data_IF_965360692888
#
_entry.id   IF_965360692888
#
_cell.length_a   1.000
_cell.length_b   1.000
_cell.length_c   1.000
_cell.angle_alpha   90.00
_cell.angle_beta   90.00
_cell.angle_gamma   90.00
#
_symmetry.space_group_name_H-M   'P 1'
#
loop_
_entity.id
_entity.type
_entity.pdbx_description
1 polymer ?
#
# COMPACT_ATOMS: atom_id res chain seq x y z
N UNK A 1 10.92 -20.26 -6.15
CA UNK A 1 11.45 -18.87 -5.97
C UNK A 1 12.35 -18.37 -4.92
N UNK A 2 13.56 -17.71 -5.07
CA UNK A 2 13.79 -17.20 -3.89
C UNK A 2 13.39 -15.72 -4.03
N UNK A 3 12.87 -14.82 -2.69
CA UNK A 3 12.49 -13.70 -2.88
C UNK A 3 13.72 -12.76 -2.47
N UNK A 4 14.28 -12.05 -3.07
CA UNK A 4 15.09 -11.33 -3.08
C UNK A 4 15.15 -10.10 -2.22
N UNK A 5 15.89 -9.43 -1.52
CA UNK A 5 15.48 -8.57 -0.54
C UNK A 5 16.55 -7.41 -1.05
N UNK A 6 15.58 -6.13 -1.32
CA UNK A 6 15.96 -5.32 -1.47
C UNK A 6 15.90 -4.39 -0.30
N UNK A 7 16.91 -3.47 0.20
CA UNK A 7 17.21 -2.35 1.11
C UNK A 7 17.52 -0.94 0.38
N UNK A 8 16.78 -0.16 1.27
CA UNK A 8 17.29 1.63 1.15
C UNK A 8 18.53 2.11 1.04
N UNK A 9 19.20 2.76 0.36
CA UNK A 9 20.57 2.87 0.67
C UNK A 9 20.32 4.14 1.42
N UNK A 10 21.68 4.01 1.72
CA UNK A 10 22.47 4.94 3.07
C UNK A 10 22.14 6.32 2.38
N UNK A 11 21.21 7.32 2.74
CA UNK A 11 21.58 8.75 2.44
C UNK A 11 20.28 9.02 0.95
N UNK A 12 19.58 7.84 0.45
CA UNK A 12 18.79 7.94 -0.44
C UNK A 12 16.88 8.33 0.54
N UNK A 13 16.27 8.85 1.01
CA UNK A 13 14.85 9.42 1.09
C UNK A 13 13.88 9.01 0.35
N UNK A 14 14.12 9.52 -0.62
CA UNK A 14 13.09 9.18 -2.38
C UNK A 14 13.25 8.19 -2.07
N UNK A 15 13.88 6.72 -1.69
CA UNK A 15 13.76 5.46 -2.05
C UNK A 15 12.13 4.85 -1.27
N UNK A 16 12.41 5.50 0.00
CA UNK A 16 11.21 5.06 0.61
C UNK A 16 9.95 5.58 1.45
N UNK A 17 9.53 7.01 0.22
CA UNK A 17 8.48 7.68 0.22
C UNK A 17 7.19 7.40 0.44
N UNK A 18 6.99 5.92 -0.36
CA UNK A 18 5.79 5.44 -0.17
C UNK A 18 5.27 4.90 1.22
N UNK A 19 6.48 4.04 1.74
CA UNK A 19 5.98 3.31 3.15
C UNK A 19 6.15 4.24 4.33
N UNK A 20 7.31 5.38 4.26
CA UNK A 20 6.23 6.39 5.14
C UNK A 20 5.26 7.26 4.81
N UNK A 21 4.77 7.31 4.03
CA UNK A 21 3.56 8.26 3.35
C UNK A 21 2.50 6.77 4.04
N UNK A 22 2.44 6.38 3.87
CA UNK A 22 1.85 4.62 4.28
C UNK A 22 1.42 4.46 5.47
N UNK A 23 2.78 4.22 6.46
CA UNK A 23 2.85 4.48 7.85
C UNK A 23 2.41 5.26 8.50
N UNK A 24 2.97 6.51 7.91
CA UNK A 24 2.41 7.95 8.70
C UNK A 24 0.80 7.78 8.73
N UNK A 25 0.35 7.52 7.42
CA UNK A 25 -1.42 7.38 7.34
C UNK A 25 -1.78 6.08 8.48
N UNK A 26 -1.43 5.12 8.73
CA UNK A 26 -1.54 3.57 9.33
C UNK A 26 -1.71 4.34 11.11
N UNK A 27 -0.73 4.87 10.96
CA UNK A 27 -0.35 5.41 12.44
C UNK A 27 -1.05 6.24 13.10
N UNK A 28 -1.65 7.51 12.41
CA UNK A 28 -2.38 8.42 12.63
C UNK A 28 -3.96 8.32 12.50
N UNK A 29 -4.77 7.20 11.39
CA UNK A 29 -5.58 6.95 11.21
C UNK A 29 -6.10 5.73 11.52
N UNK A 30 -5.11 4.42 11.88
CA UNK A 30 -5.55 3.55 13.27
C UNK A 30 -5.39 3.44 14.37
N UNK A 31 -4.18 3.63 14.15
CA UNK A 31 -3.45 3.07 15.53
C UNK A 31 -3.74 4.15 16.50
N UNK A 32 -3.58 5.26 16.15
CA UNK A 32 -4.50 6.44 16.91
C UNK A 32 -5.50 6.86 18.06
N UNK A 33 -6.12 6.29 16.95
CA UNK A 33 -7.69 6.50 17.62
C UNK A 33 -8.03 5.33 18.33
N UNK A 34 -7.30 4.26 18.64
CA UNK A 34 -7.88 2.88 19.18
C UNK A 34 -7.13 2.62 20.13
N UNK A 35 -7.77 2.26 21.18
CA UNK A 35 -6.93 1.32 22.22
C UNK A 35 -7.20 -0.11 22.26
N UNK A 36 -5.93 -0.95 21.85
CA UNK A 36 -6.23 -2.07 21.78
C UNK A 36 -6.68 -3.23 23.21
N UNK A 37 -7.52 -3.43 23.79
CA UNK A 37 -7.28 -4.41 24.68
C UNK A 37 -6.81 -5.94 24.79
N UNK A 38 -7.11 -6.03 23.24
CA UNK A 38 -6.67 -7.17 22.78
C UNK A 38 -5.56 -7.75 21.44
N UNK A 39 -4.59 -8.17 21.20
CA UNK A 39 -4.15 -8.79 19.95
C UNK A 39 -5.39 -9.31 18.73
N UNK A 40 -6.62 -10.06 19.00
CA UNK A 40 -7.64 -10.22 18.75
C UNK A 40 -8.02 -9.04 18.03
N UNK A 41 -8.78 -8.00 18.63
CA UNK A 41 -9.44 -6.92 18.27
C UNK A 41 -8.14 -6.40 17.37
N UNK A 42 -7.04 -5.90 17.77
CA UNK A 42 -6.50 -5.33 16.76
C UNK A 42 -6.17 -5.94 15.58
N UNK A 43 -6.24 -7.03 15.59
CA UNK A 43 -5.81 -7.86 14.11
C UNK A 43 -7.11 -7.10 13.07
N UNK A 44 -8.53 -7.12 14.12
CA UNK A 44 -9.48 -7.05 13.08
C UNK A 44 -9.74 -5.29 12.59
N UNK A 45 -9.54 -4.69 13.87
CA UNK A 45 -9.51 -3.26 13.13
C UNK A 45 -8.41 -2.87 11.80
N UNK A 46 -7.22 -3.50 12.18
CA UNK A 46 -6.18 -3.60 11.21
C UNK A 46 -6.52 -3.88 10.10
N UNK A 47 -7.16 -5.04 9.80
CA UNK A 47 -7.66 -5.61 8.74
C UNK A 47 -8.89 -4.87 8.30
N UNK A 48 -9.60 -4.56 8.63
CA UNK A 48 -10.62 -3.43 7.95
C UNK A 48 -9.99 -1.91 7.81
N UNK A 49 -8.87 -1.39 8.36
CA UNK A 49 -8.62 0.07 7.87
C UNK A 49 -7.74 -0.44 6.26
N UNK A 50 -6.88 -1.64 6.87
CA UNK A 50 -5.79 -1.92 5.37
C UNK A 50 -7.18 -2.21 3.97
N UNK A 51 -8.27 -2.77 4.25
CA UNK A 51 -8.93 -3.76 3.23
C UNK A 51 -9.87 -1.67 3.12
N UNK A 52 -10.04 -0.93 3.83
CA UNK A 52 -10.39 0.53 3.63
C UNK A 52 -9.38 1.25 2.57
N UNK A 53 -8.50 1.34 3.36
CA UNK A 53 -7.31 1.84 2.81
C UNK A 53 -6.89 1.55 1.21
N UNK A 54 -6.41 0.44 0.36
CA UNK A 54 -6.74 -0.06 -0.29
C UNK A 54 -8.04 -0.51 -1.53
N UNK A 55 -9.18 -0.03 -1.27
CA UNK A 55 -10.14 -0.64 -1.68
C UNK A 55 -11.18 0.29 -2.39
N UNK A 56 -10.90 1.27 -0.81
CA UNK A 56 -11.75 2.64 -0.73
C UNK A 56 -11.23 3.65 -0.87
N UNK A 57 -10.13 4.28 -0.43
CA UNK A 57 -9.32 5.62 -0.55
C UNK A 57 -8.66 6.03 -1.58
N UNK A 58 -9.16 7.38 -2.34
CA UNK A 58 -8.08 7.49 -3.82
C UNK A 58 -7.40 8.44 -3.13
N UNK A 59 -6.11 8.24 -3.71
CA UNK A 59 -5.13 8.72 -3.99
C UNK A 59 -4.61 10.10 -4.75
N UNK A 60 -4.11 10.85 -4.27
CA UNK A 60 -3.95 11.85 -5.34
C UNK A 60 -2.73 11.58 -6.26
N UNK A 61 -1.51 11.07 -5.60
CA UNK A 61 -0.43 10.52 -6.11
C UNK A 61 -0.61 9.18 -7.24
N UNK A 62 -1.63 9.18 -6.91
CA UNK A 62 -1.96 8.05 -7.78
C UNK A 62 -3.56 8.18 -8.82
N UNK A 63 -3.43 9.28 -9.43
CA UNK A 63 -4.41 10.43 -9.77
C UNK A 63 -6.32 9.87 -9.74
N UNK A 64 -6.40 10.17 -8.01
CA UNK A 64 -7.13 9.71 -7.55
C UNK A 64 -7.73 8.10 -7.66
N UNK A 65 -6.67 7.61 -8.10
CA UNK A 65 -7.44 5.84 -8.13
C UNK A 65 -7.10 5.33 -6.34
N UNK A 66 -7.66 4.49 -6.16
CA UNK A 66 -7.24 3.38 -5.04
C UNK A 66 -6.14 2.40 -5.32
N UNK A 67 -5.19 2.34 -4.26
CA UNK A 67 -4.32 1.37 -4.88
C UNK A 67 -5.04 -0.27 -5.12
N UNK A 68 -5.94 -0.62 -5.30
CA UNK A 68 -6.23 -1.94 -5.85
C UNK A 68 -6.55 -1.58 -7.51
N UNK A 69 -6.82 -0.30 -7.81
CA UNK A 69 -7.52 -0.03 -9.12
C UNK A 69 -5.95 0.34 -10.01
N UNK A 70 -5.20 0.76 -9.26
CA UNK A 70 -4.06 1.20 -9.16
C UNK A 70 -3.15 0.22 -9.97
N UNK A 71 -3.07 -1.04 -9.29
CA UNK A 71 -2.65 -2.24 -9.25
C UNK A 71 -3.05 -3.10 -11.12
N UNK A 72 -4.59 -3.14 -10.36
CA UNK A 72 -5.39 -3.49 -11.95
C UNK A 72 -4.79 -2.73 -13.00
N UNK A 73 -4.57 -1.55 -13.12
CA UNK A 73 -4.31 -0.68 -14.21
C UNK A 73 -2.78 -1.35 -14.46
N UNK A 74 -2.02 -0.73 -13.70
CA UNK A 74 -0.95 -1.70 -14.14
C UNK A 74 -0.72 -3.17 -14.67
N UNK A 75 -1.88 -4.14 -14.24
CA UNK A 75 -1.07 -5.40 -14.63
C UNK A 75 -2.01 -5.52 -16.03
N UNK A 76 -2.61 -4.63 -16.23
CA UNK A 76 -3.96 -4.36 -17.33
C UNK A 76 -2.34 -4.43 -18.31
N UNK A 77 -1.62 -3.07 -18.43
CA UNK A 77 -1.02 -2.47 -19.17
C UNK A 77 0.12 -3.71 -19.73
N UNK A 78 0.91 -4.19 -18.48
CA UNK A 78 1.67 -5.41 -18.63
C UNK A 78 1.45 -6.56 -19.41
N UNK A 79 -0.18 -6.62 -19.09
CA UNK A 79 -0.22 -7.38 -20.17
C UNK A 79 -0.82 -7.76 -21.82
N UNK A 80 -1.26 -6.25 -22.07
CA UNK A 80 -1.57 -5.65 -23.18
C UNK A 80 0.04 -5.57 -23.92
N UNK A 81 1.09 -4.98 -23.23
CA UNK A 81 2.52 -4.56 -23.87
C UNK A 81 3.43 -6.24 -24.09
N UNK A 82 3.21 -7.20 -23.05
CA UNK A 82 3.04 -8.84 -23.31
C UNK A 82 2.99 -9.19 -24.55
N UNK A 83 1.85 -8.85 -24.82
CA UNK A 83 0.76 -9.19 -25.66
C UNK A 83 1.41 -8.95 -27.54
N UNK A 84 1.86 -7.54 -27.25
CA UNK A 84 2.37 -6.42 -28.58
C UNK A 84 3.99 -6.86 -28.99
N UNK A 85 4.52 -8.18 -27.95
CA UNK A 85 5.67 -8.23 -27.91
C UNK A 85 6.08 -9.24 -28.91
N UNK A 86 4.68 -9.75 -28.97
CA UNK A 86 4.84 -10.96 -29.87
C UNK A 86 4.59 -10.69 -31.54
#
# INVERSE_FOLDING_TARGET
MCMDMALSDPGKPWQNGADESFNGKFHDECLSLEWFRTRTEAKVVIDQWRRHYNAVRPHSSLAYLTPNEFKQRYCSTEAIEAVLQD
#
